data_IF_263482815066
#
_entry.id   IF_263482815066
#
_cell.length_a   1.000
_cell.length_b   1.000
_cell.length_c   1.000
_cell.angle_alpha   90.00
_cell.angle_beta   90.00
_cell.angle_gamma   90.00
#
_symmetry.space_group_name_H-M   'P 1'
#
loop_
_entity.id
_entity.type
_entity.pdbx_description
1 polymer ?
#
# COMPACT_ATOMS: atom_id res chain seq x y z
N UNK A 1 -8.36 32.66 -17.67
CA UNK A 1 -7.89 31.20 -16.81
C UNK A 1 -8.97 30.82 -15.25
N UNK A 2 -9.53 30.00 -15.32
CA UNK A 2 -10.62 29.12 -14.80
C UNK A 2 -9.90 28.81 -13.38
N UNK A 3 -9.94 29.75 -11.73
CA UNK A 3 -9.15 28.76 -11.35
C UNK A 3 -10.15 27.80 -10.80
N UNK A 4 -10.14 26.43 -10.71
CA UNK A 4 -10.78 25.51 -10.43
C UNK A 4 -10.30 25.54 -8.60
N UNK A 5 -11.82 26.55 -8.43
CA UNK A 5 -12.41 26.49 -6.75
C UNK A 5 -13.06 24.93 -7.11
N UNK A 6 -11.77 24.22 -6.78
CA UNK A 6 -12.71 22.67 -5.91
C UNK A 6 -13.67 23.26 -4.69
N UNK A 7 -14.77 24.14 -4.75
CA UNK A 7 -15.70 24.20 -3.45
C UNK A 7 -15.76 23.04 -2.85
N UNK A 8 -15.50 23.02 -1.35
CA UNK A 8 -15.05 21.96 -0.49
C UNK A 8 -16.44 22.26 0.11
N UNK A 9 -16.58 20.85 -0.34
CA UNK A 9 -18.10 20.51 -0.28
C UNK A 9 -17.92 19.74 1.14
N UNK A 10 -19.15 19.49 1.94
CA UNK A 10 -19.06 18.70 3.05
C UNK A 10 -18.52 17.57 2.92
N UNK A 11 -18.81 16.67 1.94
CA UNK A 11 -17.83 15.73 1.82
C UNK A 11 -16.72 15.48 1.62
N UNK A 12 -15.92 16.44 0.56
CA UNK A 12 -14.61 16.56 0.97
C UNK A 12 -14.02 16.69 1.79
N UNK A 13 -14.49 17.50 3.00
CA UNK A 13 -14.06 17.73 4.14
C UNK A 13 -14.33 16.45 5.08
N UNK A 14 -15.31 15.90 5.06
CA UNK A 14 -15.57 14.28 5.38
C UNK A 14 -14.48 13.18 4.98
N UNK A 15 -14.03 12.90 3.58
CA UNK A 15 -12.75 12.45 3.35
C UNK A 15 -11.15 12.55 3.84
N UNK A 16 -10.92 14.16 4.03
CA UNK A 16 -9.96 14.86 4.59
C UNK A 16 -10.17 14.19 6.29
N UNK A 17 -10.99 14.40 7.18
CA UNK A 17 -11.06 14.10 8.56
C UNK A 17 -10.59 12.60 8.96
N UNK A 18 -11.22 11.62 7.87
CA UNK A 18 -11.36 10.57 7.80
C UNK A 18 -9.81 9.80 7.56
N UNK A 19 -8.95 10.53 6.32
CA UNK A 19 -7.45 10.28 5.70
C UNK A 19 -6.56 10.20 7.40
N UNK A 20 -6.99 11.79 7.71
CA UNK A 20 -6.20 12.01 8.86
C UNK A 20 -6.21 10.68 10.10
N UNK A 21 -7.63 10.55 10.33
CA UNK A 21 -8.10 9.61 11.67
C UNK A 21 -7.15 8.21 11.00
N UNK A 22 -7.31 8.43 9.67
CA UNK A 22 -6.72 6.87 9.31
C UNK A 22 -5.16 6.43 9.64
N UNK A 23 -4.77 7.51 9.38
CA UNK A 23 -3.36 8.07 9.32
C UNK A 23 -2.37 7.86 11.09
N UNK A 24 -3.38 8.33 11.85
CA UNK A 24 -2.86 8.22 13.32
C UNK A 24 -2.62 6.71 14.22
N UNK A 25 -4.14 5.81 13.78
CA UNK A 25 -4.41 4.32 13.68
C UNK A 25 -2.86 3.54 13.09
N UNK A 26 -2.66 4.19 11.65
CA UNK A 26 -1.88 3.61 10.50
C UNK A 26 -0.08 3.35 12.16
N UNK A 27 0.07 4.78 12.46
CA UNK A 27 1.37 5.33 12.80
C UNK A 27 1.49 4.32 14.14
N UNK A 28 0.58 3.48 14.54
CA UNK A 28 0.48 3.00 16.20
C UNK A 28 0.88 1.17 15.74
N UNK A 29 -0.07 1.17 14.28
CA UNK A 29 0.05 -0.25 13.66
C UNK A 29 1.66 -0.20 13.62
N UNK A 30 2.39 0.58 12.62
CA UNK A 30 3.79 0.56 12.12
C UNK A 30 4.75 0.25 13.47
N UNK A 31 4.50 0.87 14.62
CA UNK A 31 5.40 0.45 15.53
C UNK A 31 5.09 -0.55 16.28
N UNK A 32 4.04 -1.34 15.83
CA UNK A 32 3.84 -2.54 17.06
C UNK A 32 4.38 -3.94 15.44
N UNK A 33 4.43 -3.47 14.18
CA UNK A 33 4.94 -4.06 13.15
C UNK A 33 6.87 -4.27 13.63
N UNK A 34 6.91 -3.00 13.90
CA UNK A 34 8.67 -2.71 14.37
C UNK A 34 8.90 -3.54 15.03
N UNK A 35 8.01 -3.25 16.28
CA UNK A 35 8.39 -4.11 17.46
C UNK A 35 8.47 -5.96 16.90
N UNK A 36 7.32 -6.47 16.40
CA UNK A 36 7.53 -8.06 15.95
C UNK A 36 8.74 -8.25 15.11
N UNK A 37 9.24 -7.26 14.43
CA UNK A 37 10.20 -7.51 13.20
C UNK A 37 11.78 -7.51 14.13
N UNK A 38 11.84 -6.37 14.91
CA UNK A 38 12.74 -6.60 15.87
C UNK A 38 12.68 -7.81 16.95
N UNK A 39 12.12 -7.82 17.20
CA UNK A 39 11.85 -9.08 17.93
C UNK A 39 12.07 -10.95 17.22
N UNK A 40 11.43 -10.83 15.92
CA UNK A 40 11.90 -11.99 15.33
C UNK A 40 13.66 -11.61 14.84
N UNK A 41 14.19 -10.81 14.62
CA UNK A 41 15.58 -10.64 14.00
C UNK A 41 16.50 -10.41 15.23
N UNK A 42 15.74 -10.54 16.61
CA UNK A 42 16.88 -11.03 18.04
C UNK A 42 16.78 -12.37 17.89
N UNK A 43 15.36 -12.98 18.17
CA UNK A 43 15.18 -14.72 17.94
C UNK A 43 16.17 -15.20 17.05
N UNK A 44 16.40 -14.88 15.67
CA UNK A 44 17.40 -16.14 14.66
C UNK A 44 18.31 -15.51 15.09
N UNK A 45 18.94 -13.94 15.30
CA UNK A 45 20.63 -14.43 16.21
C UNK A 45 21.00 -15.53 17.11
N UNK A 46 19.96 -15.12 17.99
CA UNK A 46 20.25 -15.77 19.29
C UNK A 46 20.18 -17.31 19.30
N UNK A 47 19.53 -17.62 18.08
CA UNK A 47 19.10 -19.42 17.70
C UNK A 47 19.80 -19.73 16.36
N UNK A 48 21.29 -19.01 16.22
CA UNK A 48 21.52 -19.38 15.11
C UNK A 48 22.40 -20.83 14.60
N UNK A 49 21.73 -21.40 13.95
CA UNK A 49 22.16 -22.76 13.90
C UNK A 49 20.83 -23.78 14.30
N UNK A 50 19.64 -23.25 14.41
CA UNK A 50 18.95 -24.31 14.66
C UNK A 50 17.86 -24.46 13.46
N UNK A 51 17.22 -26.07 13.20
CA UNK A 51 16.47 -25.78 11.81
C UNK A 51 15.18 -24.83 11.87
N UNK A 52 14.62 -24.69 13.24
CA UNK A 52 13.46 -23.74 13.15
C UNK A 52 13.35 -22.85 12.60
N UNK A 53 14.37 -22.29 11.70
CA UNK A 53 14.70 -20.60 11.43
C UNK A 53 13.74 -20.75 9.94
N UNK A 54 13.22 -21.82 9.40
CA UNK A 54 12.39 -21.35 8.26
C UNK A 54 11.33 -21.30 8.73
N UNK A 55 10.50 -21.62 10.30
CA UNK A 55 9.51 -21.36 10.22
C UNK A 55 9.14 -20.31 10.68
N UNK A 56 10.02 -18.94 10.91
CA UNK A 56 9.89 -18.06 11.01
C UNK A 56 9.58 -16.64 10.15
N UNK A 57 10.10 -17.68 8.40
CA UNK A 57 10.81 -16.49 7.34
C UNK A 57 9.07 -15.74 6.91
N UNK A 58 8.23 -16.67 6.95
CA UNK A 58 6.79 -16.78 6.42
C UNK A 58 6.55 -15.53 7.03
N UNK A 59 6.54 -15.46 8.46
CA UNK A 59 5.64 -13.87 9.45
C UNK A 59 6.74 -12.90 8.97
N UNK A 60 7.68 -13.01 9.08
CA UNK A 60 8.82 -12.21 8.99
C UNK A 60 8.29 -10.78 7.50
N UNK A 61 8.27 -11.95 6.60
CA UNK A 61 7.50 -11.43 5.24
C UNK A 61 6.22 -10.76 5.35
N UNK A 62 5.51 -11.50 5.79
CA UNK A 62 4.07 -10.72 6.36
C UNK A 62 3.98 -10.00 6.45
N UNK A 63 4.83 -9.74 7.93
CA UNK A 63 5.36 -8.04 8.81
C UNK A 63 5.80 -7.05 7.52
N UNK A 64 6.49 -7.43 7.13
CA UNK A 64 7.13 -6.96 6.42
C UNK A 64 6.42 -5.93 5.32
N UNK A 65 5.42 -7.03 4.68
CA UNK A 65 4.41 -6.46 3.63
C UNK A 65 3.23 -5.58 4.06
N UNK A 66 3.03 -5.96 5.29
CA UNK A 66 2.07 -5.26 5.74
C UNK A 66 2.54 -3.92 6.45
N UNK A 67 3.79 -4.29 6.64
CA UNK A 67 4.23 -2.29 7.26
C UNK A 67 4.55 -1.36 5.85
N UNK A 68 4.85 -2.47 4.43
CA UNK A 68 4.52 -1.59 3.73
C UNK A 68 2.97 -1.22 2.56
N UNK A 69 2.31 -2.03 2.96
CA UNK A 69 0.82 -1.54 2.58
C UNK A 69 0.41 -0.94 3.24
N UNK A 70 1.20 -0.58 4.53
CA UNK A 70 0.36 0.90 5.64
C UNK A 70 0.42 2.01 5.07
N UNK A 71 2.38 2.05 4.98
CA UNK A 71 3.07 3.21 4.18
C UNK A 71 2.06 3.44 3.09
N UNK A 72 1.35 2.76 1.96
CA UNK A 72 1.29 2.79 1.14
C UNK A 72 -0.54 3.76 1.22
N UNK A 73 -1.00 2.94 2.05
CA UNK A 73 -2.42 3.19 2.10
C UNK A 73 -2.55 4.45 3.00
N UNK A 74 -1.44 4.88 4.33
CA UNK A 74 -0.82 6.35 4.48
C UNK A 74 -0.59 7.02 3.50
N UNK A 75 0.33 6.78 2.67
CA UNK A 75 0.50 7.57 1.28
C UNK A 75 -0.97 8.52 0.50
N UNK A 76 -1.59 7.24 0.10
CA UNK A 76 -2.20 7.77 -0.04
C UNK A 76 -3.56 8.06 0.24
N UNK A 77 -3.93 7.92 1.53
CA UNK A 77 -4.99 8.53 2.20
C UNK A 77 -4.12 10.45 2.57
N UNK A 78 -3.30 10.31 2.74
CA UNK A 78 -2.79 12.14 2.57
C UNK A 78 -2.48 12.71 1.26
N UNK A 79 -2.29 11.87 0.48
CA UNK A 79 -2.56 12.78 -0.91
C UNK A 79 -4.20 12.64 -1.22
N UNK A 80 -5.02 12.11 -1.18
CA UNK A 80 -6.59 12.15 -0.96
C UNK A 80 -6.48 13.40 -0.47
N UNK A 81 -6.60 13.80 0.85
CA UNK A 81 -7.15 14.34 1.94
C UNK A 81 -5.74 16.16 1.16
N UNK A 82 -5.21 16.02 0.58
CA UNK A 82 -4.36 17.00 0.53
C UNK A 82 -5.14 17.64 -1.19
N UNK A 83 -5.65 16.58 -2.01
CA UNK A 83 -5.79 17.05 -3.50
C UNK A 83 -7.25 17.93 -2.76
N UNK A 84 -7.88 17.74 -1.60
CA UNK A 84 -9.02 18.26 -1.58
C UNK A 84 -8.49 19.86 -1.01
N UNK A 85 -7.43 19.82 -0.37
CA UNK A 85 -6.53 21.39 0.14
C UNK A 85 -5.89 22.27 -0.81
N UNK A 86 -5.95 21.37 -2.13
CA UNK A 86 -4.71 22.12 -3.09
C UNK A 86 -5.62 23.62 -3.29
N UNK A 87 -5.11 24.95 -3.29
CA UNK A 87 -5.09 26.07 -3.34
C UNK A 87 -4.71 26.61 -4.91
N UNK A 88 -4.01 25.79 -5.70
CA UNK A 88 -3.67 26.31 -7.25
C UNK A 88 -3.93 24.34 -7.83
N UNK A 89 -3.42 24.96 -9.06
CA UNK A 89 -2.80 23.47 -9.92
C UNK A 89 -1.90 22.43 -9.76
N UNK A 90 -0.75 23.58 -9.67
CA UNK A 90 0.47 23.00 -9.08
C UNK A 90 0.98 22.32 -7.94
N UNK A 91 -0.15 22.63 -6.85
CA UNK A 91 -0.17 21.74 -5.52
C UNK A 91 -1.22 20.70 -6.14
N UNK A 92 -2.29 20.34 -6.58
CA UNK A 92 -3.15 19.32 -7.32
C UNK A 92 -2.08 18.47 -8.09
N UNK A 93 -1.17 19.21 -9.07
CA UNK A 93 -0.50 18.15 -9.97
C UNK A 93 0.42 17.39 -8.80
N UNK A 94 1.22 17.60 -8.15
CA UNK A 94 2.25 17.92 -7.45
C UNK A 94 1.48 16.41 -6.49
N UNK A 95 0.09 16.47 -5.78
CA UNK A 95 -0.13 15.42 -4.93
C UNK A 95 -0.84 13.89 -6.56
N UNK A 96 -1.53 14.36 -7.30
CA UNK A 96 -1.57 13.80 -8.34
C UNK A 96 -0.40 12.90 -9.11
N UNK A 97 0.58 13.53 -9.50
CA UNK A 97 2.19 12.85 -9.58
C UNK A 97 2.33 11.87 -8.39
N UNK A 98 2.50 12.51 -7.53
CA UNK A 98 2.60 11.26 -6.25
C UNK A 98 1.81 10.16 -5.67
N UNK A 99 0.42 10.62 -6.37
CA UNK A 99 -0.50 9.29 -6.68
C UNK A 99 -0.04 8.66 -7.29
N UNK A 100 0.43 8.44 -8.64
CA UNK A 100 0.59 7.71 -10.13
C UNK A 100 2.41 7.14 -9.25
N UNK A 101 3.25 7.79 -9.18
CA UNK A 101 4.01 7.30 -8.52
C UNK A 101 4.64 5.75 -7.29
N UNK A 102 3.56 6.42 -6.35
CA UNK A 102 3.22 5.67 -5.07
C UNK A 102 2.47 4.33 -5.30
N UNK A 103 1.18 4.49 -6.69
CA UNK A 103 0.35 3.26 -6.91
C UNK A 103 1.78 2.37 -7.87
N UNK A 104 2.51 2.86 -8.50
CA UNK A 104 3.52 2.00 -9.73
C UNK A 104 4.29 1.86 -8.79
N UNK A 105 4.61 1.90 -7.73
CA UNK A 105 5.74 1.77 -6.75
C UNK A 105 5.36 0.53 -5.64
N UNK A 106 4.10 0.36 -5.49
CA UNK A 106 3.12 -0.62 -4.43
C UNK A 106 2.53 -1.70 -5.73
N UNK A 107 2.05 -1.42 -7.07
CA UNK A 107 1.90 -2.22 -7.54
C UNK A 107 3.38 -3.21 -7.54
N UNK A 108 3.86 -2.75 -7.60
CA UNK A 108 5.30 -2.97 -8.48
C UNK A 108 5.95 -3.99 -7.26
N UNK A 109 5.53 -3.84 -5.59
CA UNK A 109 5.79 -4.91 -4.75
C UNK A 109 4.66 -5.56 -4.63
N UNK A 110 3.84 -5.08 -4.60
CA UNK A 110 2.85 -7.09 -4.61
C UNK A 110 2.71 -7.54 -5.51
N UNK A 111 3.07 -7.26 -7.01
CA UNK A 111 3.21 -8.43 -8.16
C UNK A 111 4.45 -8.96 -7.58
N UNK A 112 5.52 -8.75 -6.89
CA UNK A 112 6.57 -9.77 -6.44
C UNK A 112 6.48 -10.50 -6.01
N UNK A 113 5.27 -9.99 -4.86
CA UNK A 113 4.91 -11.03 -3.54
C UNK A 113 3.67 -12.28 -3.87
N UNK A 114 2.77 -11.87 -4.86
CA UNK A 114 1.85 -12.31 -5.20
C UNK A 114 1.90 -14.06 -5.32
N UNK A 115 3.28 -14.30 -6.17
CA UNK A 115 3.11 -15.80 -5.51
C UNK A 115 3.15 -16.54 -4.41
N UNK A 116 4.36 -15.37 -3.18
CA UNK A 116 4.15 -16.11 -2.05
C UNK A 116 2.82 -16.08 -1.50
N UNK A 117 2.09 -14.95 -1.18
CA UNK A 117 0.78 -14.60 -0.88
C UNK A 117 -0.58 -15.73 -1.22
N UNK A 118 -0.52 -16.35 -3.23
CA UNK A 118 -1.01 -17.38 -3.36
C UNK A 118 -0.42 -18.61 -2.91
N UNK A 119 0.25 -19.17 -2.63
CA UNK A 119 1.16 -20.03 -2.43
C UNK A 119 0.36 -20.62 -1.18
N UNK A 120 0.92 -19.35 -0.09
CA UNK A 120 0.07 -19.38 1.50
C UNK A 120 -1.25 -20.02 1.23
N UNK A 121 -2.02 -19.13 1.20
CA UNK A 121 -3.70 -19.32 0.76
C UNK A 121 -3.89 -21.06 -0.05
N UNK A 122 -3.47 -20.68 -1.05
CA UNK A 122 -3.35 -22.20 -1.58
C UNK A 122 -3.16 -23.05 -0.66
N UNK A 123 -1.60 -23.56 -0.16
CA UNK A 123 -1.15 -24.63 0.79
C UNK A 123 -1.56 -24.73 1.91
N UNK A 124 -1.59 -23.83 2.38
CA UNK A 124 -1.58 -23.94 4.23
C UNK A 124 -3.08 -22.92 4.22
N UNK A 125 -3.77 -22.30 4.21
CA UNK A 125 -5.01 -21.50 4.60
C UNK A 125 -6.21 -21.01 3.29
N UNK A 126 -6.23 -22.42 2.65
CA UNK A 126 -7.59 -21.95 1.67
C UNK A 126 -9.11 -21.86 2.06
N UNK A 127 -9.37 -21.61 3.66
CA UNK A 127 -10.34 -20.73 3.73
C UNK A 127 -10.66 -19.07 3.30
N UNK A 128 -9.07 -18.94 2.89
CA UNK A 128 -8.74 -17.26 2.56
C UNK A 128 -8.67 -16.95 1.02
N UNK A 129 -9.20 -18.13 0.53
CA UNK A 129 -9.22 -18.16 -1.29
C UNK A 129 -10.15 -17.40 -1.30
N UNK A 130 -11.59 -17.26 -0.47
CA UNK A 130 -12.68 -16.20 -1.29
C UNK A 130 -11.99 -14.74 -1.46
N UNK A 131 -11.27 -14.23 -0.26
CA UNK A 131 -10.80 -13.16 -0.09
C UNK A 131 -9.68 -12.85 -1.05
N UNK A 132 -8.87 -13.67 -1.43
CA UNK A 132 -7.62 -13.78 -2.34
C UNK A 132 -9.03 -13.47 -3.67
N UNK A 133 -9.91 -14.51 -3.89
CA UNK A 133 -10.47 -14.08 -5.59
C UNK A 133 -11.16 -12.86 -6.11
N UNK A 134 -11.35 -12.40 -4.48
CA UNK A 134 -11.97 -10.83 -4.39
C UNK A 134 -10.79 -9.76 -4.74
N UNK A 135 -9.95 -10.01 -4.09
CA UNK A 135 -8.71 -8.99 -4.24
C UNK A 135 -8.30 -9.07 -5.76
N UNK A 136 -8.00 -10.24 -6.35
CA UNK A 136 -7.84 -10.45 -7.94
C UNK A 136 -8.91 -9.82 -8.72
N UNK A 137 -10.18 -9.74 -8.22
CA UNK A 137 -11.00 -9.34 -9.05
C UNK A 137 -10.84 -7.42 -9.16
N UNK A 138 -11.25 -7.63 -7.81
CA UNK A 138 -10.78 -5.84 -7.52
C UNK A 138 -9.77 -5.21 -7.81
N UNK A 139 -8.67 -5.93 -7.96
CA UNK A 139 -7.30 -5.35 -8.77
C UNK A 139 -7.39 -5.61 -10.61
N UNK A 140 -8.14 -6.55 -10.79
CA UNK A 140 -7.91 -6.26 -12.39
C UNK A 140 -9.49 -5.52 -12.94
N UNK A 141 -10.26 -4.60 -11.70
CA UNK A 141 -11.05 -3.75 -12.13
C UNK A 141 -10.06 -2.10 -11.97
N UNK A 142 -9.71 -2.20 -11.32
CA UNK A 142 -9.07 -1.01 -11.05
C UNK A 142 -7.69 -1.00 -11.77
N UNK A 143 -6.96 -2.24 -12.70
CA UNK A 143 -6.08 -1.96 -13.56
C UNK A 143 -6.47 -1.80 -14.97
N UNK A 144 -7.81 -2.00 -15.20
CA UNK A 144 -8.38 -1.63 -16.53
C UNK A 144 -8.97 0.01 -16.31
N UNK A 145 -9.31 0.29 -15.52
CA UNK A 145 -10.03 1.93 -14.85
C UNK A 145 -8.97 2.63 -15.02
N UNK A 146 -8.10 2.41 -15.03
CA UNK A 146 -6.72 3.45 -14.66
C UNK A 146 -5.48 3.35 -15.50
N UNK A 147 -5.72 2.03 -16.84
CA UNK A 147 -4.24 2.11 -17.61
C UNK A 147 -2.91 1.76 -16.79
N UNK A 148 -2.99 0.56 -15.99
CA UNK A 148 -2.06 0.73 -15.00
C UNK A 148 -0.74 -0.05 -15.98
N UNK A 149 -0.60 -0.27 -16.99
CA UNK A 149 0.10 -0.15 -18.03
C UNK A 149 1.22 1.20 -18.13
N UNK A 150 0.28 2.28 -17.89
CA UNK A 150 0.83 3.55 -18.22
C UNK A 150 1.86 4.25 -17.21
N UNK A 151 1.41 3.23 -15.81
CA UNK A 151 2.01 4.03 -15.13
C UNK A 151 3.66 4.27 -14.84
N UNK A 152 4.30 3.15 -15.28
CA UNK A 152 5.57 3.27 -15.56
C UNK A 152 5.94 4.46 -16.97
N UNK A 153 4.80 4.40 -17.41
CA UNK A 153 5.23 5.61 -18.55
C UNK A 153 5.60 6.85 -17.65
N UNK A 154 4.59 7.00 -17.15
CA UNK A 154 4.48 8.40 -16.62
C UNK A 154 5.49 8.31 -15.20
N UNK A 155 5.91 7.16 -14.48
CA UNK A 155 6.90 7.43 -13.33
C UNK A 155 8.46 7.67 -14.08
N UNK A 156 8.51 6.93 -15.29
CA UNK A 156 9.53 7.22 -15.97
C UNK A 156 9.90 8.64 -16.95
N UNK A 157 9.00 9.50 -17.12
CA UNK A 157 8.97 10.94 -17.41
C UNK A 157 9.01 11.63 -15.99
N UNK A 158 8.11 11.50 -15.12
CA UNK A 158 8.38 12.59 -14.25
C UNK A 158 8.82 12.41 -12.76
N UNK A 159 9.28 11.35 -12.72
CA UNK A 159 10.29 10.93 -11.30
C UNK A 159 11.38 11.09 -11.24
N UNK A 160 12.15 12.00 -12.25
CA UNK A 160 13.62 12.20 -11.95
C UNK A 160 14.40 12.91 -13.26
N UNK A 161 13.98 12.92 -14.33
CA UNK A 161 14.20 13.32 -15.75
C UNK A 161 13.78 15.12 -15.97
N UNK A 162 13.55 15.56 -15.09
CA UNK A 162 13.25 17.20 -15.08
C UNK A 162 14.39 17.88 -15.73
N UNK A 163 15.85 17.85 -15.77
CA UNK A 163 16.60 18.22 -16.33
C UNK A 163 16.89 17.87 -17.52
N UNK A 164 16.86 16.06 -18.14
CA UNK A 164 17.20 15.74 -19.18
C UNK A 164 15.95 16.10 -20.25
N UNK A 165 14.79 16.37 -20.06
CA UNK A 165 14.00 16.84 -21.13
C UNK A 165 12.51 17.48 -20.00
N UNK A 166 12.78 18.35 -19.76
CA UNK A 166 11.54 19.13 -19.18
C UNK A 166 10.33 19.24 -20.29
N UNK A 167 10.15 19.79 -21.41
CA UNK A 167 9.17 19.57 -22.16
C UNK A 167 8.61 18.12 -22.20
N UNK A 168 8.88 17.42 -22.15
CA UNK A 168 8.03 16.13 -21.94
C UNK A 168 7.87 15.37 -20.42
N UNK A 169 8.37 16.30 -19.84
CA UNK A 169 7.92 16.23 -18.00
C UNK A 169 7.28 16.56 -17.90
N UNK A 170 6.64 18.37 -18.33
CA UNK A 170 5.42 19.17 -18.34
C UNK A 170 4.43 18.73 -19.64
N UNK A 171 4.41 18.43 -20.41
CA UNK A 171 3.13 17.34 -20.91
C UNK A 171 3.08 16.31 -20.26
N UNK A 172 4.19 15.44 -19.70
CA UNK A 172 3.28 14.27 -19.08
C UNK A 172 2.51 14.70 -17.87
N UNK A 173 2.88 15.57 -16.59
CA UNK A 173 2.46 15.89 -15.79
C UNK A 173 0.99 16.51 -15.96
N UNK A 174 0.89 17.54 -16.68
CA UNK A 174 -0.22 18.15 -17.32
C UNK A 174 -1.38 17.22 -17.73
N UNK A 175 -0.85 15.95 -18.62
CA UNK A 175 -1.69 15.19 -18.92
C UNK A 175 -2.18 14.23 -17.78
N UNK A 176 -1.87 14.57 -16.82
CA UNK A 176 -2.29 13.73 -15.53
C UNK A 176 -3.48 14.41 -14.76
N UNK A 177 -3.73 15.72 -15.26
CA UNK A 177 -4.75 16.69 -14.92
C UNK A 177 -6.11 16.25 -15.75
N UNK A 178 -6.53 15.07 -15.61
CA UNK A 178 -8.04 14.43 -16.14
C UNK A 178 -8.98 14.76 -15.58
N UNK A 179 -9.18 14.69 -13.56
CA UNK A 179 -10.08 15.03 -12.94
C UNK A 179 -10.20 13.67 -12.52
N UNK A 180 -9.35 12.93 -13.14
CA UNK A 180 -9.77 10.90 -12.49
C UNK A 180 -8.78 11.06 -10.78
N UNK A 181 -7.66 11.85 -10.86
CA UNK A 181 -6.81 11.58 -9.84
C UNK A 181 -8.01 11.33 -8.23
N UNK A 182 -8.19 12.03 -7.65
CA UNK A 182 -8.87 11.68 -6.61
C UNK A 182 -9.72 10.43 -6.77
N UNK A 183 -10.64 10.11 -7.70
CA UNK A 183 -10.97 8.91 -8.01
C UNK A 183 -10.35 7.44 -7.60
N UNK A 184 -8.90 8.16 -8.77
CA UNK A 184 -8.00 6.80 -8.51
C UNK A 184 -7.30 6.40 -7.31
N UNK A 185 -7.38 7.69 -6.44
CA UNK A 185 -6.71 7.35 -4.74
C UNK A 185 -7.60 7.06 -4.25
N UNK A 186 -8.71 7.15 -3.61
CA UNK A 186 -9.95 6.40 -3.00
C UNK A 186 -9.90 4.63 -3.45
N UNK A 187 -10.09 4.76 -4.91
CA UNK A 187 -9.81 3.36 -5.68
C UNK A 187 -8.60 2.17 -5.03
N UNK A 188 -7.77 2.99 -5.05
CA UNK A 188 -6.12 2.83 -5.01
C UNK A 188 -5.68 2.40 -3.41
N UNK A 189 -6.43 3.39 -2.48
CA UNK A 189 -6.42 3.36 -1.20
C UNK A 189 -7.94 1.71 -0.49
N UNK A 190 -8.73 1.59 -1.15
CA UNK A 190 -9.39 0.46 -0.66
C UNK A 190 -8.98 -0.75 -1.30
N UNK A 191 -8.32 -0.55 -2.29
CA UNK A 191 -7.93 -2.13 -2.63
C UNK A 191 -6.38 -2.43 -1.97
N UNK A 192 -5.54 -1.53 -1.64
CA UNK A 192 -4.58 -1.82 -0.65
C UNK A 192 -4.63 -2.00 0.43
N UNK A 193 -6.21 -2.07 1.25
CA UNK A 193 -7.27 -2.17 2.64
C UNK A 193 -6.96 -3.76 2.53
N UNK A 194 -7.56 -3.93 1.13
CA UNK A 194 -8.21 -5.48 1.36
C UNK A 194 -6.52 -6.48 1.02
N UNK A 195 -5.83 -6.06 0.31
CA UNK A 195 -4.56 -6.41 0.44
C UNK A 195 -4.44 -6.77 1.93
N UNK A 196 -3.86 -5.35 2.82
CA UNK A 196 -3.38 -5.41 4.06
C UNK A 196 -4.39 -6.30 4.55
N UNK A 197 -5.68 -6.48 4.60
CA UNK A 197 -6.53 -7.38 5.74
C UNK A 197 -6.65 -8.55 5.17
N UNK A 198 -5.66 -9.38 3.98
CA UNK A 198 -5.47 -10.60 3.68
C UNK A 198 -4.20 -10.74 4.36
N UNK A 199 -3.12 -10.01 4.27
CA UNK A 199 -1.99 -10.33 5.43
C UNK A 199 -2.28 -10.39 6.73
N UNK A 200 -2.69 -9.39 7.08
CA UNK A 200 -3.24 -9.59 8.98
C UNK A 200 -3.90 -10.67 9.06
N UNK A 201 -4.66 -11.81 8.32
CA UNK A 201 -5.43 -12.77 8.32
C UNK A 201 -4.00 -13.72 8.40
N UNK A 202 -3.42 -13.74 7.40
CA UNK A 202 -2.37 -15.11 7.14
C UNK A 202 -1.35 -14.85 8.14
N UNK A 203 -1.15 -13.46 8.82
CA UNK A 203 -0.46 -13.49 10.28
C UNK A 203 -1.23 -13.78 11.06
N UNK A 204 -2.09 -13.96 11.61
CA UNK A 204 -3.06 -14.32 12.80
C UNK A 204 -2.67 -15.51 12.53
N UNK A 205 -3.10 -16.57 10.84
CA UNK A 205 -2.99 -18.12 11.16
C UNK A 205 -1.59 -19.05 10.82
N UNK A 206 -0.69 -17.81 11.01
CA UNK A 206 0.93 -18.04 10.72
C UNK A 206 1.39 -18.44 12.39
N UNK A 207 0.68 -16.79 12.68
CA UNK A 207 1.47 -17.21 14.82
C UNK A 207 0.48 -18.40 15.25
N UNK A 208 -0.79 -18.60 14.79
CA UNK A 208 -1.74 -19.86 15.64
C UNK A 208 -0.87 -20.99 15.08
N UNK A 209 -0.76 -21.25 13.84
CA UNK A 209 0.35 -22.61 13.18
C UNK A 209 1.70 -22.33 14.34
N UNK A 210 2.69 -21.58 14.34
CA UNK A 210 3.46 -21.45 15.13
C UNK A 210 3.69 -21.67 16.56
N UNK A 211 2.62 -21.00 17.37
CA UNK A 211 2.34 -21.13 18.42
C UNK A 211 1.93 -22.74 19.01
N UNK A 212 1.43 -23.24 18.17
CA UNK A 212 1.09 -25.09 18.10
C UNK A 212 2.86 -25.86 18.21
N UNK A 213 3.52 -25.34 17.61
CA UNK A 213 5.23 -25.83 17.29
C UNK A 213 6.22 -25.28 18.21
N UNK A 214 6.31 -23.89 18.34
CA UNK A 214 7.65 -23.27 19.26
C UNK A 214 6.80 -22.46 20.12
N UNK A 215 6.97 -22.17 21.30
CA UNK A 215 6.81 -21.54 22.03
C UNK A 215 7.84 -21.31 23.22
N UNK A 216 8.40 -21.03 23.34
CA UNK A 216 8.88 -19.93 24.68
C UNK A 216 8.17 -19.23 24.59
N UNK A 217 7.11 -19.02 25.85
CA UNK A 217 6.60 -17.96 26.19
C UNK A 217 6.65 -16.31 26.07
N UNK A 218 6.56 -15.93 25.20
CA UNK A 218 6.87 -14.22 24.74
C UNK A 218 6.14 -13.57 25.79
N UNK A 219 6.10 -12.59 27.08
CA UNK A 219 6.04 -12.41 27.99
C UNK A 219 4.76 -11.27 27.21
N UNK A 220 3.48 -11.55 28.47
CA UNK A 220 2.40 -11.12 28.39
C UNK A 220 2.95 -8.97 29.04
#
# INVERSE_FOLDING_TARGET
>A
MSIIQIKTDEFGKLIHELCLETCRRHELELDFIYRCLSDIDRYEKSNDGNQNMGELASLKTLYGLQALFLIIITDGSIITSQMHNCKNRFQHLFYVRQLYLSTYEAYRTYNAQKVFLRGLVKDNYPALEVQLKEINMQEKAFSKAYKLENLKKVRNKVGGHIDEDFKSWYETLHSLNDGQGPHMSIAFVDLFKLIFELTVSLTTMERQRLDYRVVPKFGA
#
